data_IF_275342703056
#
_entry.id   IF_275342703056
#
_cell.length_a   1.000
_cell.length_b   1.000
_cell.length_c   1.000
_cell.angle_alpha   90.00
_cell.angle_beta   90.00
_cell.angle_gamma   90.00
#
_symmetry.space_group_name_H-M   'P 1'
#
loop_
_entity.id
_entity.type
_entity.pdbx_description
1 polymer ?
#
# COMPACT_ATOMS: atom_id res chain seq x y z
N UNK A 1 2.72 -9.67 -16.30
CA UNK A 1 3.50 -9.66 -14.93
C UNK A 1 2.66 -10.07 -13.72
N UNK A 2 2.48 -11.03 -12.93
CA UNK A 2 1.29 -11.36 -12.08
C UNK A 2 1.60 -10.58 -10.58
N UNK A 3 2.43 -9.97 -10.54
CA UNK A 3 3.19 -8.96 -9.01
C UNK A 3 1.68 -7.79 -8.94
N UNK A 4 1.83 -7.54 -8.12
CA UNK A 4 0.91 -6.24 -7.58
C UNK A 4 1.81 -4.49 -7.74
N UNK A 5 1.01 -3.82 -8.45
CA UNK A 5 1.41 -2.81 -9.35
C UNK A 5 0.74 -1.60 -8.35
N UNK A 6 1.59 -0.34 -8.52
CA UNK A 6 1.48 0.80 -7.77
C UNK A 6 1.53 1.87 -8.41
N UNK A 7 0.51 2.58 -8.70
CA UNK A 7 0.71 3.78 -9.51
C UNK A 7 -0.39 5.30 -8.85
N UNK A 8 0.18 6.20 -8.74
CA UNK A 8 -0.32 7.43 -8.69
C UNK A 8 -1.39 8.09 -10.09
N UNK A 9 -2.67 7.97 -9.40
CA UNK A 9 -3.38 8.53 -10.49
C UNK A 9 -4.20 9.81 -9.85
N UNK A 10 -3.46 11.34 -10.14
CA UNK A 10 -4.25 12.74 -9.27
C UNK A 10 -4.05 12.30 -8.04
N UNK A 11 -4.96 12.23 -7.34
CA UNK A 11 -5.05 12.40 -5.33
C UNK A 11 -5.09 10.99 -4.82
N UNK A 12 -5.07 9.26 -6.06
CA UNK A 12 -5.42 8.48 -5.38
C UNK A 12 -4.14 7.67 -5.66
N UNK A 13 -3.98 6.68 -4.52
CA UNK A 13 -2.89 5.48 -4.69
C UNK A 13 -3.92 4.24 -5.27
N UNK A 14 -3.33 3.87 -6.56
CA UNK A 14 -3.68 2.89 -7.27
C UNK A 14 -3.34 1.49 -7.17
N UNK A 15 -3.77 0.69 -6.45
CA UNK A 15 -3.11 -0.67 -6.23
C UNK A 15 -3.84 -1.39 -7.26
N UNK A 16 -3.31 -2.41 -7.96
CA UNK A 16 -3.65 -3.07 -9.25
C UNK A 16 -2.86 -4.71 -8.86
N UNK A 17 -3.73 -5.56 -9.14
CA UNK A 17 -3.42 -6.81 -8.91
C UNK A 17 -4.22 -8.11 -9.54
N UNK A 18 -3.93 -8.87 -10.63
CA UNK A 18 -5.04 -9.71 -11.74
C UNK A 18 -6.06 -8.50 -12.01
N UNK A 19 -7.16 -8.65 -12.23
CA UNK A 19 -8.09 -8.33 -12.53
C UNK A 19 -9.04 -7.05 -11.16
N UNK A 20 -8.44 -7.36 -10.18
CA UNK A 20 -9.02 -6.16 -8.83
C UNK A 20 -7.95 -4.03 -9.44
N UNK A 21 -8.74 -3.63 -9.47
CA UNK A 21 -8.57 -2.00 -9.09
C UNK A 21 -9.07 -1.66 -7.53
N UNK A 22 -7.80 -1.06 -7.37
CA UNK A 22 -8.60 -0.98 -5.63
C UNK A 22 -7.81 0.63 -6.18
N UNK A 23 -8.66 1.77 -5.01
CA UNK A 23 -8.01 3.10 -5.32
C UNK A 23 -8.50 3.81 -3.61
N UNK A 24 -7.62 4.31 -3.32
CA UNK A 24 -7.17 4.86 -1.83
C UNK A 24 -6.75 6.29 -2.28
N UNK A 25 -7.47 7.24 -1.73
CA UNK A 25 -7.53 8.82 -1.60
C UNK A 25 -6.14 9.08 -1.03
N UNK A 26 -4.86 9.56 -1.19
CA UNK A 26 -3.76 9.89 -0.22
C UNK A 26 -3.83 10.45 1.08
N UNK A 27 -4.77 11.45 0.90
CA UNK A 27 -5.46 11.72 1.95
C UNK A 27 -5.47 10.59 3.45
N UNK A 28 -6.25 10.03 2.46
CA UNK A 28 -6.90 8.80 3.98
C UNK A 28 -5.54 7.48 4.19
N UNK A 29 -4.43 7.99 3.74
CA UNK A 29 -3.72 6.89 4.13
C UNK A 29 -2.81 7.23 5.52
N UNK A 30 -3.19 6.73 6.94
CA UNK A 30 -2.41 7.31 8.09
C UNK A 30 -1.83 6.63 8.24
N UNK A 31 -0.71 5.35 7.41
CA UNK A 31 0.58 4.83 7.68
C UNK A 31 0.87 3.96 6.63
N UNK A 32 2.29 3.55 6.44
CA UNK A 32 2.65 2.42 5.64
C UNK A 32 3.39 2.12 6.45
N UNK A 33 3.33 0.90 6.61
CA UNK A 33 4.69 0.04 7.48
C UNK A 33 4.97 -1.05 6.58
N UNK A 34 6.30 -1.38 6.69
CA UNK A 34 7.00 -3.22 6.73
C UNK A 34 6.80 -3.34 7.51
N UNK A 35 6.48 -4.86 7.29
CA UNK A 35 5.86 -5.92 8.23
C UNK A 35 6.56 -7.06 8.37
N UNK A 36 7.13 -7.45 9.35
CA UNK A 36 7.93 -8.52 9.71
C UNK A 36 6.77 -9.65 9.86
N UNK A 37 6.07 -9.94 9.92
CA UNK A 37 5.11 -11.06 10.26
C UNK A 37 4.57 -11.44 9.20
N UNK A 38 4.44 -13.13 8.92
CA UNK A 38 3.84 -13.67 7.69
C UNK A 38 2.32 -13.22 7.78
N UNK A 39 1.99 -12.72 6.69
CA UNK A 39 0.88 -12.54 6.87
C UNK A 39 0.21 -11.26 7.27
N UNK A 40 0.81 -10.59 7.87
CA UNK A 40 0.38 -8.91 8.28
C UNK A 40 -0.30 -8.95 9.51
N UNK A 41 0.38 -8.07 10.61
CA UNK A 41 -0.11 -8.06 11.80
C UNK A 41 -1.86 -7.55 11.88
N UNK A 42 -2.30 -6.97 11.03
CA UNK A 42 -4.52 -6.87 10.95
C UNK A 42 -4.77 -7.95 10.23
N UNK A 43 -5.89 -8.62 10.94
CA UNK A 43 -6.39 -10.12 10.42
C UNK A 43 -7.71 -9.49 9.45
N UNK A 44 -8.30 -7.90 10.00
CA UNK A 44 -9.11 -7.20 8.90
C UNK A 44 -8.97 -6.82 7.44
N UNK A 45 -7.44 -6.86 7.36
CA UNK A 45 -6.73 -6.18 6.34
C UNK A 45 -7.21 -7.49 4.76
N UNK A 46 -7.30 -5.98 3.82
CA UNK A 46 -7.30 -6.87 2.44
C UNK A 46 -6.56 -7.12 1.96
N UNK A 47 -6.12 -8.08 1.70
CA UNK A 47 -4.77 -8.71 1.47
C UNK A 47 -4.52 -9.23 0.11
N UNK A 48 -3.67 -8.36 -1.06
CA UNK A 48 -3.36 -8.13 -2.45
C UNK A 48 -2.06 -8.99 -2.49
N UNK A 49 -1.96 -9.75 -3.67
CA UNK A 49 -0.81 -10.32 -3.92
C UNK A 49 -1.00 -11.66 -3.33
N UNK A 50 0.33 -12.36 -3.69
CA UNK A 50 0.28 -13.56 -3.37
C UNK A 50 1.28 -13.79 -2.41
N UNK A 51 0.77 -14.05 -1.27
CA UNK A 51 1.64 -14.09 0.20
C UNK A 51 2.51 -15.04 0.72
N UNK A 52 2.59 -16.31 -0.33
CA UNK A 52 3.20 -17.21 -0.54
C UNK A 52 4.73 -16.67 -1.76
N UNK A 53 5.67 -16.46 -0.52
CA UNK A 53 6.82 -16.34 -1.79
C UNK A 53 6.94 -14.60 -1.93
N UNK A 54 6.55 -14.18 -0.97
CA UNK A 54 7.17 -12.25 -1.29
C UNK A 54 8.01 -12.10 -0.47
N UNK A 55 9.04 -11.12 -0.87
CA UNK A 55 9.96 -10.88 -0.17
C UNK A 55 9.12 -10.09 0.98
N UNK A 56 8.05 -9.11 0.66
CA UNK A 56 8.17 -7.77 1.70
C UNK A 56 6.59 -7.91 1.79
N UNK A 57 5.93 -7.67 3.26
CA UNK A 57 4.60 -7.40 3.29
C UNK A 57 4.65 -5.80 4.08
N UNK A 58 3.81 -4.90 3.33
CA UNK A 58 3.29 -3.85 3.19
C UNK A 58 2.11 -3.83 3.95
N UNK A 59 2.14 -2.96 4.63
CA UNK A 59 0.54 -2.30 5.59
C UNK A 59 0.58 -0.89 5.59
N UNK A 60 -1.13 -0.91 4.67
CA UNK A 60 -1.02 0.44 4.44
C UNK A 60 -2.60 0.58 4.96
N UNK A 61 -2.83 1.40 6.28
CA UNK A 61 -3.84 2.05 7.25
C UNK A 61 -4.60 2.88 6.67
N UNK A 62 -6.09 2.63 6.64
CA UNK A 62 -6.65 4.26 6.50
C UNK A 62 -8.03 3.89 7.54
N UNK A 63 -8.83 5.32 7.52
CA UNK A 63 -9.39 5.00 8.69
C UNK A 63 -10.56 4.19 8.44
N UNK A 64 -11.25 3.57 7.29
CA UNK A 64 -12.25 2.39 7.49
C UNK A 64 -11.93 1.34 6.57
N UNK A 65 -10.64 0.81 6.34
CA UNK A 65 -9.99 -0.67 5.92
C UNK A 65 -8.58 -0.60 5.89
N UNK A 66 -7.41 -1.79 6.16
CA UNK A 66 -6.43 -1.57 6.16
C UNK A 66 -6.24 -2.31 5.06
N UNK A 67 -4.79 -2.25 4.46
CA UNK A 67 -4.78 -3.37 2.89
C UNK A 67 -2.93 -4.00 3.37
N UNK A 68 -3.26 -4.67 2.86
CA UNK A 68 -1.89 -5.90 3.19
C UNK A 68 -1.37 -6.14 1.57
N UNK A 69 -0.62 -5.04 1.01
CA UNK A 69 0.40 -5.85 0.40
C UNK A 69 1.57 -6.71 0.21
N UNK A 70 1.31 -8.10 -0.68
CA UNK A 70 2.53 -9.21 -0.34
C UNK A 70 3.16 -8.68 -1.62
N UNK A 71 4.62 -8.51 -1.75
CA UNK A 71 5.15 -8.24 -3.00
C UNK A 71 6.48 -8.54 -2.84
N UNK A 72 7.47 -8.95 -4.05
CA UNK A 72 8.71 -8.90 -3.87
C UNK A 72 9.53 -8.33 -4.89
N UNK A 73 8.64 -6.60 -5.30
CA UNK A 73 9.66 -5.32 -5.86
C UNK A 73 9.81 -4.81 -4.37
N UNK A 74 10.81 -4.60 -3.91
CA UNK A 74 11.22 -3.27 -2.90
C UNK A 74 11.32 -2.00 -3.15
N UNK A 75 11.19 -1.57 -4.65
CA UNK A 75 10.78 -0.16 -4.88
C UNK A 75 9.02 0.10 -4.09
N UNK A 76 8.11 -0.94 -3.81
CA UNK A 76 7.18 0.14 -4.19
C UNK A 76 6.43 0.20 -2.51
N UNK A 77 7.20 -0.04 -1.11
CA UNK A 77 7.20 0.55 -0.23
C UNK A 77 8.10 1.88 -0.03
N UNK A 78 8.86 2.38 -0.68
CA UNK A 78 9.35 3.40 -0.60
C UNK A 78 9.11 4.54 -1.53
N UNK A 79 8.39 4.13 -2.62
CA UNK A 79 6.90 5.00 -3.64
C UNK A 79 6.21 5.21 -3.20
N UNK A 80 5.32 4.37 -2.16
CA UNK A 80 4.24 4.31 -1.53
C UNK A 80 4.79 5.39 -0.61
N UNK A 81 5.49 5.53 0.42
CA UNK A 81 5.84 6.13 1.55
C UNK A 81 6.21 7.85 0.86
N UNK A 82 6.98 8.13 -0.13
CA UNK A 82 7.42 9.30 -0.66
C UNK A 82 6.14 10.00 -0.91
N UNK A 83 4.53 9.47 -1.25
CA UNK A 83 3.03 10.01 -1.95
C UNK A 83 2.80 10.94 -0.38
N UNK A 84 3.03 9.97 0.43
CA UNK A 84 2.11 10.50 2.17
C UNK A 84 3.31 11.38 2.69
N UNK A 85 4.34 11.50 2.38
CA UNK A 85 5.51 12.58 3.22
C UNK A 85 5.40 14.12 2.41
N UNK A 86 4.91 13.41 0.83
CA UNK A 86 4.98 14.97 -0.24
C UNK A 86 3.26 15.76 0.45
N UNK A 87 2.46 15.12 0.60
CA UNK A 87 1.04 15.02 0.98
C UNK A 87 1.10 16.15 2.73
N UNK A 88 2.05 15.99 3.38
CA UNK A 88 2.60 16.73 4.66
C UNK A 88 3.08 18.00 4.66
N UNK A 89 4.02 18.18 3.50
CA UNK A 89 4.23 19.46 3.48
C UNK A 89 3.62 20.57 2.96
N UNK A 90 2.24 20.18 2.48
CA UNK A 90 1.42 21.03 1.58
C UNK A 90 0.40 22.48 2.76
N UNK A 91 0.66 21.67 4.05
CA UNK A 91 -0.43 22.24 5.16
C UNK A 91 0.09 23.97 6.26
N UNK A 92 1.16 24.82 5.10
CA UNK A 92 1.37 25.39 6.06
C UNK A 92 1.37 26.96 4.67
N UNK A 93 0.33 27.29 4.60
CA UNK A 93 0.68 28.88 4.40
C UNK A 93 -0.75 29.92 4.90
#
# INVERSE_FOLDING_TARGET
>A
MLGVKVEQEKDQLIIRWQFSKISIPITDIQSVTLEDTYGGSEPSAIRIGAAYGASETILIRTPHQSYVLFTSNETLFPKINALISSSTSNHYI
#
